data_IF_879546484547
#
_entry.id   IF_879546484547
#
_cell.length_a   1.000
_cell.length_b   1.000
_cell.length_c   1.000
_cell.angle_alpha   90.00
_cell.angle_beta   90.00
_cell.angle_gamma   90.00
#
_symmetry.space_group_name_H-M   'P 1'
#
loop_
_entity.id
_entity.type
_entity.pdbx_description
1 polymer ?
#
# COMPACT_ATOMS: atom_id res chain seq x y z
N UNK A 1 -10.28 25.52 -5.34
CA UNK A 1 -8.95 25.69 -4.80
C UNK A 1 -8.32 25.75 -3.89
N UNK A 2 -9.50 27.15 -3.61
CA UNK A 2 -9.23 27.92 -2.24
C UNK A 2 -9.05 26.71 -1.01
N UNK A 3 -10.12 26.02 -1.08
CA UNK A 3 -10.33 24.57 -0.09
C UNK A 3 -9.34 24.53 -0.08
N UNK A 4 -8.74 23.18 -1.20
CA UNK A 4 -7.12 22.17 -0.99
C UNK A 4 -6.20 23.02 -0.45
N UNK A 5 -6.19 24.53 -0.79
CA UNK A 5 -4.90 25.41 -0.43
C UNK A 5 -5.06 25.88 1.56
N UNK A 6 -6.34 25.23 1.86
CA UNK A 6 -6.04 26.51 3.62
C UNK A 6 -6.56 24.97 3.73
N UNK A 7 -6.90 24.07 3.53
CA UNK A 7 -7.01 22.30 4.28
C UNK A 7 -5.34 22.22 4.45
N UNK A 8 -4.99 21.86 3.45
CA UNK A 8 -3.07 21.73 3.17
C UNK A 8 -2.41 22.53 4.97
N UNK A 9 -2.64 24.05 4.78
CA UNK A 9 -2.15 24.50 5.92
C UNK A 9 -2.63 23.90 7.15
N UNK A 10 -3.93 23.28 7.15
CA UNK A 10 -4.02 22.88 8.27
C UNK A 10 -3.70 21.49 8.59
N UNK A 11 -2.83 20.82 7.86
CA UNK A 11 -2.43 18.96 7.94
C UNK A 11 -1.19 19.15 7.91
N UNK A 12 0.06 20.05 7.51
CA UNK A 12 1.24 19.51 7.30
C UNK A 12 1.88 18.28 7.20
N UNK A 13 0.93 17.42 6.48
CA UNK A 13 1.07 16.20 5.91
C UNK A 13 2.25 16.34 4.44
N UNK A 14 1.63 17.05 3.50
CA UNK A 14 2.58 17.22 2.34
C UNK A 14 4.46 17.89 2.78
N UNK A 15 4.34 19.00 3.45
CA UNK A 15 5.11 19.72 4.27
C UNK A 15 6.39 18.43 4.65
N UNK A 16 5.31 17.54 5.47
CA UNK A 16 6.28 16.32 6.41
C UNK A 16 6.66 15.24 5.48
N UNK A 17 6.13 15.26 4.38
CA UNK A 17 6.68 14.00 3.04
C UNK A 17 7.39 14.94 2.46
N UNK A 18 7.56 16.22 2.08
CA UNK A 18 8.73 16.51 1.05
C UNK A 18 10.02 16.77 2.22
N UNK A 19 9.71 16.83 3.50
CA UNK A 19 11.08 17.32 4.82
C UNK A 19 11.77 15.63 4.90
N UNK A 20 10.87 14.85 4.59
CA UNK A 20 11.34 13.39 5.02
C UNK A 20 12.37 12.77 3.43
N UNK A 21 11.31 13.34 1.72
CA UNK A 21 11.91 13.06 0.86
C UNK A 21 13.42 13.74 0.35
N UNK A 22 13.55 15.06 0.85
CA UNK A 22 14.88 15.91 0.95
C UNK A 22 15.71 15.53 1.77
N UNK A 23 15.56 15.08 3.06
CA UNK A 23 16.58 14.29 3.40
C UNK A 23 16.80 12.96 3.47
N UNK A 24 15.87 12.14 3.06
CA UNK A 24 16.63 11.03 1.78
C UNK A 24 17.12 10.78 0.73
N UNK A 25 17.17 11.59 -0.31
CA UNK A 25 18.08 12.49 -1.49
C UNK A 25 19.35 12.55 -1.15
N UNK A 26 19.09 13.50 0.19
CA UNK A 26 20.14 14.46 0.51
C UNK A 26 21.09 13.13 1.49
N UNK A 27 20.73 12.30 1.76
CA UNK A 27 21.47 11.32 2.56
C UNK A 27 21.83 10.14 1.71
N UNK A 28 21.22 9.44 0.46
CA UNK A 28 21.46 8.78 -0.67
C UNK A 28 20.80 9.22 -1.93
N UNK A 29 21.53 10.22 -2.72
CA UNK A 29 20.66 10.53 -4.27
C UNK A 29 19.90 8.85 -4.87
N UNK A 30 20.33 7.93 -5.00
CA UNK A 30 19.95 6.63 -5.62
C UNK A 30 18.85 5.96 -4.55
N UNK A 31 18.34 6.56 -3.67
CA UNK A 31 17.47 6.17 -2.76
C UNK A 31 16.48 5.23 -3.41
N UNK A 32 15.52 5.94 -4.15
CA UNK A 32 14.44 4.99 -5.20
C UNK A 32 14.77 3.89 -5.63
N UNK A 33 16.13 3.90 -5.87
CA UNK A 33 16.30 2.36 -7.02
C UNK A 33 16.75 1.64 -6.44
N UNK A 34 17.30 1.65 -5.07
CA UNK A 34 18.09 0.92 -3.89
C UNK A 34 17.11 0.57 -3.13
N UNK A 35 15.41 1.24 -2.47
CA UNK A 35 14.79 0.59 -1.65
C UNK A 35 14.78 -0.55 -2.08
N UNK A 36 14.10 -1.58 -1.24
CA UNK A 36 13.24 -2.79 -1.42
C UNK A 36 11.82 -2.72 -1.84
N UNK A 37 11.39 -3.57 -2.76
CA UNK A 37 9.99 -3.00 -2.86
C UNK A 37 9.35 -3.61 -0.98
N UNK A 38 8.09 -2.96 -0.65
CA UNK A 38 7.40 -3.54 0.20
C UNK A 38 6.48 -4.67 0.42
N UNK A 39 6.67 -5.59 1.47
CA UNK A 39 5.78 -6.74 1.35
C UNK A 39 4.32 -6.20 1.14
N UNK A 40 3.76 -5.08 1.19
CA UNK A 40 2.43 -4.73 0.86
C UNK A 40 2.18 -4.35 -0.19
N UNK A 41 3.49 -3.72 -0.89
CA UNK A 41 3.33 -3.16 -2.16
C UNK A 41 3.03 -1.84 -2.11
N UNK A 42 2.49 -1.40 -0.67
CA UNK A 42 2.62 0.04 -0.58
C UNK A 42 3.52 1.02 -0.39
N UNK A 43 3.57 2.02 -1.59
CA UNK A 43 4.98 2.62 -1.86
C UNK A 43 5.36 3.69 -1.06
N UNK A 44 4.24 4.38 -0.20
CA UNK A 44 3.96 4.66 0.95
C UNK A 44 4.93 4.22 2.04
N UNK A 45 4.81 2.91 2.48
CA UNK A 45 5.38 2.15 3.45
C UNK A 45 7.30 1.78 2.65
N UNK A 46 6.96 1.50 1.73
CA UNK A 46 8.34 1.44 0.58
C UNK A 46 9.47 2.61 1.40
N UNK A 47 8.41 3.63 0.64
CA UNK A 47 9.61 5.06 1.05
C UNK A 47 9.96 5.83 2.26
N UNK A 48 8.60 6.07 2.97
CA UNK A 48 8.71 6.48 3.88
C UNK A 48 8.23 5.94 5.12
N UNK A 49 8.71 4.68 5.48
CA UNK A 49 8.03 3.48 6.07
C UNK A 49 6.76 3.74 6.95
N UNK A 50 5.58 4.34 6.27
CA UNK A 50 4.38 4.69 7.10
C UNK A 50 3.31 4.16 6.07
N UNK A 51 2.04 3.54 6.98
CA UNK A 51 1.11 2.68 6.40
C UNK A 51 0.21 3.55 6.14
N UNK A 52 0.15 5.02 6.35
CA UNK A 52 -1.29 6.14 6.24
C UNK A 52 -0.50 6.73 5.36
N UNK A 53 -1.69 7.21 4.26
CA UNK A 53 -1.32 8.14 3.47
C UNK A 53 -3.26 9.06 2.90
N UNK A 54 -2.71 10.20 2.73
CA UNK A 54 -4.09 10.70 2.47
C UNK A 54 -4.42 10.71 1.47
N UNK A 55 -3.64 10.04 0.16
CA UNK A 55 -3.81 9.61 -1.20
C UNK A 55 -4.67 8.27 -1.16
N UNK A 56 -4.46 7.52 -0.12
CA UNK A 56 -5.17 6.33 0.05
C UNK A 56 -6.75 6.52 0.15
N UNK A 57 -7.22 7.33 0.78
CA UNK A 57 -8.32 8.02 0.44
C UNK A 57 -9.27 7.77 -0.78
N UNK A 58 -8.01 8.03 -1.71
CA UNK A 58 -8.84 8.66 -3.30
C UNK A 58 -8.32 7.76 -4.04
N UNK A 59 -7.69 6.11 -4.30
CA UNK A 59 -7.71 5.36 -4.68
C UNK A 59 -7.53 4.31 -4.05
N UNK A 60 -8.51 3.45 -5.25
CA UNK A 60 -9.69 2.36 -4.77
C UNK A 60 -9.06 1.22 -5.08
N UNK A 61 -7.46 1.11 -5.69
CA UNK A 61 -6.92 0.00 -5.52
C UNK A 61 -5.42 0.31 -4.55
N UNK A 62 -5.55 1.30 -3.51
CA UNK A 62 -4.80 0.95 -2.43
C UNK A 62 -4.72 -0.51 -1.45
N UNK A 63 -3.11 -0.55 -1.62
CA UNK A 63 -3.06 -2.52 -1.18
C UNK A 63 -3.14 -2.21 0.17
N UNK A 64 -3.28 -1.38 0.98
CA UNK A 64 -3.70 -1.68 2.06
C UNK A 64 -5.37 -1.55 2.69
N UNK A 65 -5.56 -0.53 1.90
CA UNK A 65 -7.15 -0.63 2.41
C UNK A 65 -7.72 -1.96 1.47
N UNK A 66 -7.30 -2.53 0.80
CA UNK A 66 -7.31 -3.93 -0.28
C UNK A 66 -7.70 -4.93 0.60
N UNK A 67 -6.47 -4.99 1.53
CA UNK A 67 -6.38 -5.96 2.52
C UNK A 67 -6.80 -6.12 3.86
N UNK A 68 -7.11 -4.86 4.20
CA UNK A 68 -7.91 -4.37 5.20
C UNK A 68 -9.31 -4.80 5.09
N UNK A 69 -10.04 -4.69 3.91
CA UNK A 69 -11.39 -5.09 3.13
C UNK A 69 -11.28 -6.53 3.02
N UNK A 70 -10.27 -7.59 2.70
CA UNK A 70 -9.87 -8.66 2.87
C UNK A 70 -10.06 -9.06 3.80
N UNK A 71 -9.61 -9.10 5.05
CA UNK A 71 -9.67 -9.30 6.36
C UNK A 71 -11.04 -9.11 7.50
N UNK A 72 -11.69 -8.17 7.10
CA UNK A 72 -13.06 -7.98 7.04
C UNK A 72 -13.66 -8.80 6.56
N UNK A 73 -13.51 -8.59 5.38
CA UNK A 73 -14.55 -9.90 4.71
C UNK A 73 -14.56 -11.21 5.40
N UNK A 74 -12.72 -11.55 5.09
CA UNK A 74 -12.30 -13.01 6.11
C UNK A 74 -13.25 -12.99 7.46
N UNK A 75 -12.96 -11.96 8.50
CA UNK A 75 -13.61 -12.29 9.08
C UNK A 75 -15.47 -12.43 9.77
N UNK A 76 -16.17 -12.03 9.04
CA UNK A 76 -17.62 -12.64 8.34
C UNK A 76 -17.54 -13.94 8.11
N UNK A 77 -16.63 -14.74 7.52
CA UNK A 77 -17.02 -16.22 7.05
C UNK A 77 -16.65 -17.24 8.23
N UNK A 78 -17.34 -18.44 8.19
CA UNK A 78 -17.13 -19.50 8.95
C UNK A 78 -15.85 -19.50 8.51
N UNK A 79 -15.09 -20.48 9.55
CA UNK A 79 -13.68 -20.97 9.46
C UNK A 79 -13.40 -22.41 8.16
N UNK A 80 -14.56 -23.27 7.82
CA UNK A 80 -14.90 -23.60 6.80
C UNK A 80 -14.76 -22.50 5.24
N UNK A 81 -15.29 -21.68 5.30
CA UNK A 81 -15.57 -21.10 3.99
C UNK A 81 -14.15 -20.31 4.04
N UNK A 82 -13.57 -19.76 4.84
CA UNK A 82 -11.63 -19.14 4.77
C UNK A 82 -10.96 -20.28 4.08
N UNK A 83 -11.40 -21.40 4.77
CA UNK A 83 -10.39 -22.59 3.90
C UNK A 83 -10.49 -22.96 2.63
N UNK A 84 -11.70 -22.58 2.78
CA UNK A 84 -11.90 -22.68 0.97
C UNK A 84 -11.98 -22.38 -0.33
N UNK A 85 -11.58 -20.35 0.08
CA UNK A 85 -11.56 -19.39 -0.30
C UNK A 85 -9.90 -19.13 -0.39
N UNK A 86 -9.18 -19.49 0.68
CA UNK A 86 -7.39 -20.11 0.69
C UNK A 86 -7.35 -20.75 -0.14
N UNK A 87 -7.98 -22.04 -0.51
CA UNK A 87 -7.80 -22.62 -1.20
C UNK A 87 -7.68 -22.26 -2.91
N UNK A 88 -8.45 -21.76 -3.13
CA UNK A 88 -8.93 -20.89 -4.37
C UNK A 88 -8.20 -19.84 -4.69
N UNK A 89 -7.91 -19.39 -3.89
CA UNK A 89 -6.53 -18.37 -4.28
C UNK A 89 -5.43 -18.74 -4.46
N UNK A 90 -5.08 -19.90 -3.60
CA UNK A 90 -3.86 -20.29 -3.91
C UNK A 90 -3.84 -21.36 -5.23
N UNK A 91 -4.81 -22.24 -5.61
CA UNK A 91 -5.17 -22.88 -6.80
C UNK A 91 -4.93 -21.68 -8.17
N UNK A 92 -5.56 -20.54 -7.96
CA UNK A 92 -5.92 -19.63 -9.16
C UNK A 92 -4.04 -19.03 -8.98
N UNK A 93 -3.50 -18.56 -7.99
CA UNK A 93 -1.72 -18.46 -8.12
C UNK A 93 -1.38 -19.54 -8.68
N UNK A 94 -1.26 -20.74 -8.41
CA UNK A 94 -0.70 -21.60 -9.16
C UNK A 94 -0.68 -22.00 -10.38
N UNK A 95 -2.20 -21.81 -11.02
CA UNK A 95 -2.25 -21.54 -12.19
C UNK A 95 -1.66 -20.40 -12.98
N UNK A 96 -1.83 -19.15 -12.58
CA UNK A 96 -1.21 -18.03 -12.89
C UNK A 96 0.47 -17.97 -12.96
N UNK A 97 0.85 -18.65 -12.01
CA UNK A 97 2.79 -19.35 -12.25
C UNK A 97 2.86 -19.93 -13.25
N UNK A 98 1.87 -21.26 -13.55
CA UNK A 98 2.34 -22.01 -14.78
C UNK A 98 2.33 -21.72 -15.90
N UNK A 99 1.57 -20.13 -16.12
CA UNK A 99 0.80 -19.94 -17.18
C UNK A 99 2.18 -18.88 -17.73
N UNK A 100 2.34 -17.94 -16.82
CA UNK A 100 3.01 -16.80 -17.34
C UNK A 100 4.56 -16.56 -16.31
N UNK A 101 4.78 -17.61 -15.30
CA UNK A 101 6.39 -17.60 -14.60
C UNK A 101 6.56 -19.11 -15.40
N UNK A 102 7.85 -18.82 -15.80
CA UNK A 102 9.06 -19.70 -16.66
C UNK A 102 9.98 -19.85 -15.61
#
# INVERSE_FOLDING_TARGET
>A
MVKIIEEEKKHGYLKDLIEIGDRLIEENPNYVDEVKKSETGCWMEQMYNRRYCRICDFVDDCPIHLEEEWQAFLAQQSPEKRAELEAMIAQQQERYFKRYVK
#
